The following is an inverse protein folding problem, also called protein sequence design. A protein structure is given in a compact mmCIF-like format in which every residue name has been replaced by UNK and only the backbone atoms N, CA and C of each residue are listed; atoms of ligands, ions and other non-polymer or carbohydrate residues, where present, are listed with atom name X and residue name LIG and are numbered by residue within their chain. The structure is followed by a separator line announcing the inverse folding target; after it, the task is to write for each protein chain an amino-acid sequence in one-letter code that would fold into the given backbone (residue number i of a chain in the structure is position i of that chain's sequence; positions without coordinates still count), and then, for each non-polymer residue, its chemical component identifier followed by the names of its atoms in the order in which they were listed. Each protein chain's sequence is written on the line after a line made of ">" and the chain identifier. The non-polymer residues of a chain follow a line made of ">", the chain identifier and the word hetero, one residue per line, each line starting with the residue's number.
data_IF_071778063034
#
_entry.id   IF_071778063034
#
_cell.length_a   1.000
_cell.length_b   1.000
_cell.length_c   1.000
_cell.angle_alpha   90.00
_cell.angle_beta   90.00
_cell.angle_gamma   90.00
#
_symmetry.space_group_name_H-M   'P 1'
#
loop_
_entity.id
_entity.type
_entity.pdbx_description
1 polymer ?
#
# COMPACT_ATOMS: atom_id res chain seq x y z
N UNK A 1 -9.41 -1.91 -13.23
CA UNK A 1 -8.02 -0.74 -12.03
C UNK A 1 -7.70 0.12 -12.56
N UNK A 2 -6.95 -0.16 -13.77
CA UNK A 2 -6.08 0.48 -14.93
C UNK A 2 -6.44 1.60 -15.55
N UNK A 3 -8.36 1.83 -16.02
CA UNK A 3 -8.72 2.91 -16.01
C UNK A 3 -9.29 4.07 -14.60
N UNK A 4 -9.04 3.48 -13.77
CA UNK A 4 -9.52 4.67 -12.54
C UNK A 4 -7.79 5.39 -12.10
N UNK A 5 -6.51 5.30 -12.53
CA UNK A 5 -5.69 5.99 -11.86
C UNK A 5 -4.34 6.17 -12.91
N UNK A 6 -3.84 7.11 -13.06
CA UNK A 6 -2.83 7.24 -14.07
C UNK A 6 -1.43 6.33 -14.01
N UNK A 7 -1.28 6.90 -12.61
CA UNK A 7 0.13 5.81 -11.86
C UNK A 7 -0.19 5.09 -10.49
N UNK A 8 0.24 3.94 -10.59
CA UNK A 8 0.51 2.82 -9.80
C UNK A 8 1.43 2.92 -8.61
N UNK A 9 1.49 2.71 -7.85
CA UNK A 9 2.61 2.04 -6.92
C UNK A 9 2.58 1.30 -5.68
N UNK A 10 3.23 0.17 -5.90
CA UNK A 10 3.39 -0.55 -4.84
C UNK A 10 4.52 -1.01 -3.69
N UNK A 11 4.79 -0.31 -2.63
CA UNK A 11 5.78 -0.13 -2.06
C UNK A 11 5.40 -1.68 -0.47
N UNK A 12 5.98 -3.05 -1.12
CA UNK A 12 5.86 -4.06 0.15
C UNK A 12 6.90 -4.46 1.08
N UNK A 13 6.80 -4.37 2.36
CA UNK A 13 7.55 -4.24 3.36
C UNK A 13 8.41 -3.37 3.82
N UNK A 14 8.27 -1.85 3.99
CA UNK A 14 8.61 -0.60 4.62
C UNK A 14 9.35 -1.14 5.39
N UNK A 15 9.15 -1.49 6.60
CA UNK A 15 9.31 -1.71 8.05
C UNK A 15 11.30 -2.91 7.78
N UNK A 16 10.88 -3.94 7.17
CA UNK A 16 12.01 -4.45 7.17
C UNK A 16 13.02 -4.11 6.04
N UNK A 17 12.60 -3.73 4.63
CA UNK A 17 13.23 -3.07 3.77
C UNK A 17 14.07 -1.70 3.75
N UNK A 18 13.58 -0.93 4.58
CA UNK A 18 13.43 1.20 4.85
C UNK A 18 13.08 1.42 3.84
N UNK A 19 13.64 2.94 4.51
CA UNK A 19 13.01 4.13 3.65
C UNK A 19 13.45 4.80 2.69
N UNK A 20 15.28 4.07 1.95
CA UNK A 20 15.55 4.67 1.17
C UNK A 20 15.64 3.46 -0.26
N UNK A 21 15.20 2.10 0.37
CA UNK A 21 14.98 1.27 -0.74
C UNK A 21 14.06 1.23 -1.07
N UNK A 22 12.50 1.65 -0.21
CA UNK A 22 11.22 2.25 -0.41
C UNK A 22 10.94 3.02 -1.32
N UNK A 23 11.89 4.13 -1.32
CA UNK A 23 12.25 5.53 -2.28
C UNK A 23 12.29 4.94 -3.42
N UNK A 24 13.54 4.02 -3.83
CA UNK A 24 13.71 3.94 -5.13
C UNK A 24 13.13 3.05 -5.62
N UNK A 25 11.97 2.05 -4.95
CA UNK A 25 11.06 1.43 -5.75
C UNK A 25 9.80 1.86 -6.03
N UNK A 26 9.80 2.83 -5.28
CA UNK A 26 8.74 4.03 -5.33
C UNK A 26 8.61 5.02 -6.87
N UNK A 27 10.02 5.66 -6.60
CA UNK A 27 9.98 6.12 -8.12
C UNK A 27 10.45 5.12 -9.55
N UNK A 28 10.84 4.01 -9.10
CA UNK A 28 10.49 2.93 -10.32
C UNK A 28 9.29 2.80 -10.50
N UNK A 29 8.04 2.78 -9.95
CA UNK A 29 6.67 2.64 -10.21
C UNK A 29 6.14 3.69 -10.47
N UNK A 30 6.51 5.02 -10.39
CA UNK A 30 6.05 6.18 -10.78
C UNK A 30 6.76 6.05 -12.19
N UNK A 31 7.61 5.85 -12.07
CA UNK A 31 7.80 5.44 -13.70
C UNK A 31 8.89 7.14 -14.03
N UNK A 32 9.62 8.02 -12.98
CA UNK A 32 9.96 9.02 -12.57
C UNK A 32 11.54 8.58 -13.27
N UNK A 33 11.91 10.01 -13.96
CA UNK A 33 13.42 9.81 -14.99
C UNK A 33 14.56 9.44 -13.79
N UNK A 34 15.48 8.85 -14.32
CA UNK A 34 16.36 8.02 -13.38
C UNK A 34 17.71 9.28 -13.89
N UNK A 35 17.52 10.11 -14.40
CA UNK A 35 18.95 10.65 -15.43
C UNK A 35 19.72 11.77 -13.94
N UNK A 36 18.85 12.11 -13.24
CA UNK A 36 19.49 12.84 -12.00
C UNK A 36 20.32 12.29 -11.24
N UNK A 37 21.91 12.41 -10.71
CA UNK A 37 22.71 11.95 -9.85
C UNK A 37 22.12 11.81 -8.32
N UNK A 38 22.09 11.19 -7.70
CA UNK A 38 22.04 10.43 -6.80
C UNK A 38 21.96 11.36 -5.11
N UNK A 39 22.98 12.47 -5.40
CA UNK A 39 22.99 13.10 -4.60
C UNK A 39 22.46 14.19 -4.00
N UNK A 40 21.56 14.73 -5.22
CA UNK A 40 20.31 15.37 -4.33
C UNK A 40 19.14 14.99 -4.19
N UNK A 41 19.10 14.21 -2.73
CA UNK A 41 18.13 13.69 -2.07
C UNK A 41 16.84 15.06 -2.18
N UNK A 42 17.10 16.33 -2.62
CA UNK A 42 16.12 17.36 -2.13
C UNK A 42 15.22 17.94 -3.83
N UNK A 43 15.50 16.88 -4.80
CA UNK A 43 15.10 16.67 -6.28
C UNK A 43 13.89 15.69 -6.53
N UNK A 44 14.10 14.61 -5.99
CA UNK A 44 13.45 13.41 -6.40
C UNK A 44 12.44 13.06 -5.58
N UNK A 45 12.26 13.76 -4.23
CA UNK A 45 11.17 14.09 -3.20
C UNK A 45 10.34 15.12 -4.20
N UNK A 46 10.41 15.80 -4.77
CA UNK A 46 9.81 17.40 -5.21
C UNK A 46 9.39 16.59 -6.32
N UNK A 47 10.41 15.78 -7.50
CA UNK A 47 9.52 15.12 -8.67
C UNK A 47 8.62 14.44 -8.05
N UNK A 48 8.71 13.40 -6.86
CA UNK A 48 7.38 12.59 -6.43
C UNK A 48 6.56 13.30 -6.33
N UNK A 49 6.41 14.87 -5.62
CA UNK A 49 5.47 15.79 -5.41
C UNK A 49 4.59 16.28 -6.28
N UNK A 50 5.56 16.40 -7.48
CA UNK A 50 5.04 17.30 -8.39
C UNK A 50 4.18 16.09 -9.38
N UNK A 51 4.49 15.09 -9.31
CA UNK A 51 3.69 13.64 -10.08
C UNK A 51 2.62 14.04 -9.63
N UNK A 52 2.57 13.38 -8.19
CA UNK A 52 1.67 13.07 -6.89
C UNK A 52 0.07 14.15 -7.40
N UNK A 53 0.93 15.61 -7.83
CA UNK A 53 -0.31 16.57 -7.55
C UNK A 53 -1.03 17.36 -9.47
N UNK A 54 -0.18 16.25 -9.99
CA UNK A 54 -0.73 16.48 -11.43
C UNK A 54 -1.39 15.21 -11.59
N UNK A 55 -1.32 14.09 -11.37
CA UNK A 55 -1.71 12.97 -12.03
C UNK A 55 -2.68 12.37 -10.82
N UNK A 56 -3.82 11.53 -11.10
CA UNK A 56 -4.74 10.57 -10.40
C UNK A 56 -4.00 9.29 -9.78
N UNK A 57 -3.17 9.38 -9.06
CA UNK A 57 -2.26 8.30 -8.33
C UNK A 57 -2.82 7.26 -7.71
N UNK A 58 -2.66 6.04 -7.23
CA UNK A 58 -2.83 4.93 -6.42
C UNK A 58 -1.35 4.69 -5.75
N UNK A 59 -0.97 4.55 -4.76
CA UNK A 59 -0.15 4.17 -4.28
C UNK A 59 -0.53 3.65 -2.46
N UNK A 60 0.27 2.10 -2.96
CA UNK A 60 0.06 1.17 -1.25
C UNK A 60 1.43 1.34 -0.81
N UNK A 61 1.06 1.44 0.56
CA UNK A 61 2.42 1.38 1.71
C UNK A 61 2.31 -0.15 2.42
N UNK A 62 2.85 -0.96 2.38
CA UNK A 62 2.59 -2.50 2.91
C UNK A 62 4.03 -2.37 4.20
N UNK A 63 3.15 -2.79 5.22
CA UNK A 63 3.90 -3.08 6.28
C UNK A 63 4.87 -1.99 7.02
N UNK A 64 4.02 -0.38 7.28
CA UNK A 64 4.28 0.64 7.90
C UNK A 64 4.20 0.66 9.53
N UNK A 65 5.50 0.74 9.78
CA UNK A 65 5.77 0.54 11.31
C UNK A 65 5.62 2.58 12.07
N UNK A 66 5.97 2.98 11.43
CA UNK A 66 6.52 4.40 12.17
C UNK A 66 5.95 5.25 10.90
N UNK A 67 5.57 6.75 12.29
CA UNK A 67 5.03 7.19 10.90
C UNK A 67 5.82 8.49 9.76
N UNK A 68 7.31 8.67 10.64
CA UNK A 68 7.96 9.15 9.67
C UNK A 68 8.47 8.57 8.68
N UNK A 69 8.07 7.12 8.22
CA UNK A 69 8.44 6.26 6.77
C UNK A 69 7.35 6.66 5.65
N UNK A 70 6.18 7.04 6.19
CA UNK A 70 5.53 8.07 5.70
C UNK A 70 5.22 9.37 5.06
N UNK A 71 5.88 10.17 5.87
CA UNK A 71 6.93 11.51 5.55
C UNK A 71 7.82 11.58 5.16
N UNK A 72 8.47 10.55 5.12
CA UNK A 72 10.15 10.20 4.36
C UNK A 72 9.40 9.77 2.64
N UNK A 73 8.40 8.90 2.32
CA UNK A 73 8.05 7.97 1.21
C UNK A 73 7.49 9.48 0.66
N UNK A 74 5.97 9.63 1.29
CA UNK A 74 4.84 10.43 0.06
C UNK A 74 4.64 11.71 1.10
N UNK A 75 5.51 12.27 1.73
CA UNK A 75 5.39 13.72 2.13
C UNK A 75 4.33 14.07 2.75
N UNK A 76 3.48 14.71 2.30
CA UNK A 76 2.53 15.59 3.21
C UNK A 76 1.16 15.32 2.21
N UNK A 77 0.03 15.41 2.84
CA UNK A 77 -1.32 14.78 2.14
C UNK A 77 -1.62 15.71 1.25
N UNK A 78 -1.41 17.40 1.30
CA UNK A 78 -1.07 18.43 0.31
C UNK A 78 -0.43 18.08 -1.28
N UNK A 79 0.51 16.66 -1.02
CA UNK A 79 0.82 15.90 -2.40
C UNK A 79 0.27 15.65 -3.09
N UNK A 80 -1.12 15.53 -3.18
CA UNK A 80 -1.96 14.37 -3.87
C UNK A 80 -3.53 15.32 -4.47
N UNK A 81 -3.17 15.08 -6.09
CA UNK A 81 -4.24 15.87 -6.27
C UNK A 81 -5.59 15.46 -6.19
N UNK A 82 -7.02 15.64 -6.67
CA UNK A 82 -8.45 15.04 -6.22
C UNK A 82 -8.40 13.69 -7.09
N UNK A 83 -8.68 12.72 -6.19
CA UNK A 83 -9.16 11.39 -6.89
C UNK A 83 -8.11 10.62 -6.18
N UNK A 84 -6.71 11.02 -5.84
CA UNK A 84 -5.77 10.17 -5.71
C UNK A 84 -6.14 9.35 -4.76
N UNK A 85 -5.79 8.31 -4.57
CA UNK A 85 -5.89 7.59 -2.87
C UNK A 85 -4.07 6.91 -2.75
N UNK A 86 -4.12 6.95 -1.51
CA UNK A 86 -2.88 5.96 -0.90
C UNK A 86 -3.60 5.25 0.59
N UNK A 87 -3.27 3.54 0.34
CA UNK A 87 -3.71 3.16 1.60
C UNK A 87 -2.16 2.43 1.89
N UNK A 88 -2.23 2.57 3.62
CA UNK A 88 -1.24 2.18 4.16
C UNK A 88 -2.13 0.90 5.20
N UNK A 89 -0.83 0.17 4.90
CA UNK A 89 -1.32 -1.14 5.74
C UNK A 89 -0.27 -1.26 7.03
N UNK A 90 -0.50 -1.46 8.41
CA UNK A 90 -0.08 -1.48 9.42
C UNK A 90 -0.53 -2.56 10.45
N UNK A 91 0.18 -2.79 11.37
CA UNK A 91 -0.08 -3.85 12.17
C UNK A 91 -0.13 -2.58 13.50
N UNK A 92 0.28 -1.31 13.66
CA UNK A 92 0.90 -0.64 14.91
C UNK A 92 -0.25 0.03 14.28
N UNK A 93 -1.33 0.54 15.47
CA UNK A 93 -2.73 1.26 15.25
C UNK A 93 -2.33 3.24 15.43
N UNK A 94 -0.74 2.85 16.53
CA UNK A 94 -0.12 4.63 16.21
C UNK A 94 0.41 5.09 15.03
N UNK A 95 0.42 4.61 13.85
CA UNK A 95 1.13 5.08 12.35
C UNK A 95 -0.01 5.69 12.08
N UNK A 96 -1.35 5.56 12.37
CA UNK A 96 -2.64 5.84 11.56
C UNK A 96 -2.72 7.73 12.26
N UNK A 97 -2.55 7.37 13.30
CA UNK A 97 -2.09 9.46 14.17
C UNK A 97 -1.82 10.50 13.10
N UNK A 98 -0.55 9.97 12.48
CA UNK A 98 0.06 10.59 11.31
C UNK A 98 -1.06 11.51 10.29
N UNK A 99 -1.93 10.93 9.84
CA UNK A 99 -3.35 11.11 9.15
C UNK A 99 -4.05 11.91 9.92
N UNK A 100 -4.29 12.14 11.41
CA UNK A 100 -5.59 12.88 11.98
C UNK A 100 -5.11 14.28 12.35
N UNK A 101 -4.86 14.61 10.83
CA UNK A 101 -5.02 16.21 10.34
C UNK A 101 -6.70 16.53 10.64
N UNK A 102 -6.90 17.69 11.03
CA UNK A 102 -8.08 18.41 11.82
C UNK A 102 -9.22 18.22 10.70
N UNK A 103 -10.53 17.98 11.00
CA UNK A 103 -11.89 17.85 9.80
C UNK A 103 -11.81 19.32 9.25
N UNK A 104 -10.79 20.07 8.66
CA UNK A 104 -11.46 21.29 7.77
C UNK A 104 -9.96 21.02 6.96
N UNK A 105 -10.69 20.65 5.99
CA UNK A 105 -10.50 20.91 4.36
C UNK A 105 -9.15 19.47 3.77
N UNK A 106 -8.34 18.93 4.14
CA UNK A 106 -7.31 18.17 4.36
C UNK A 106 -7.93 16.49 4.03
N UNK A 107 -8.56 16.06 3.60
CA UNK A 107 -9.12 14.80 2.72
C UNK A 107 -9.61 14.08 4.15
N UNK A 108 -10.16 12.64 3.97
CA UNK A 108 -10.98 11.96 4.65
C UNK A 108 -10.17 10.86 4.53
N UNK A 109 -9.58 10.56 5.93
CA UNK A 109 -8.80 9.55 6.64
C UNK A 109 -9.73 8.27 7.15
N UNK A 110 -10.18 7.17 6.16
CA UNK A 110 -10.81 6.07 7.14
C UNK A 110 -10.10 5.04 6.94
N UNK A 111 -10.08 4.52 8.91
CA UNK A 111 -9.42 2.82 8.57
C UNK A 111 -10.75 1.94 8.74
N UNK A 112 -9.81 1.02 8.36
CA UNK A 112 -10.37 -0.49 8.10
C UNK A 112 -9.67 -1.62 8.82
N UNK A 113 -10.41 -2.12 9.85
CA UNK A 113 -9.45 -3.48 11.04
C UNK A 113 -9.85 -4.45 10.13
N UNK A 114 -8.88 -5.14 9.80
CA UNK A 114 -8.70 -6.46 8.77
C UNK A 114 -9.09 -7.50 9.55
N UNK A 115 -10.26 -7.81 9.81
CA UNK A 115 -11.04 -9.07 10.84
C UNK A 115 -10.58 -10.48 9.91
N UNK A 116 -10.22 -11.69 11.06
CA UNK A 116 -9.91 -12.74 10.65
C UNK A 116 -11.28 -13.15 9.49
N UNK A 117 -10.49 -13.97 8.52
CA UNK A 117 -11.91 -14.56 7.98
C UNK A 117 -12.26 -16.16 8.67
N UNK A 118 -13.47 -15.92 8.84
CA UNK A 118 -14.29 -17.76 8.96
C UNK A 118 -13.42 -18.60 8.46
N UNK A 119 -13.45 -19.58 9.08
CA UNK A 119 -12.93 -20.94 9.02
C UNK A 119 -12.85 -21.47 7.75
N UNK A 120 -14.33 -21.67 7.09
CA UNK A 120 -15.02 -21.36 5.91
C UNK A 120 -13.91 -21.35 4.54
N UNK A 121 -13.98 -19.91 4.97
CA UNK A 121 -13.18 -19.18 4.04
C UNK A 121 -11.45 -19.23 3.79
N UNK A 122 -10.78 -19.34 5.27
CA UNK A 122 -9.69 -19.80 5.37
C UNK A 122 -9.14 -20.93 4.89
N UNK A 123 -9.97 -22.08 4.93
CA UNK A 123 -9.46 -23.48 4.29
C UNK A 123 -10.10 -23.50 2.91
N UNK A 124 -11.04 -22.44 2.61
CA UNK A 124 -11.50 -22.07 1.01
C UNK A 124 -9.85 -21.68 0.11
N UNK A 125 -9.31 -20.63 1.10
CA UNK A 125 -7.59 -19.94 0.10
C UNK A 125 -6.60 -20.96 1.14
N UNK A 126 -6.94 -21.79 1.49
CA UNK A 126 -5.96 -22.94 2.01
C UNK A 126 -5.85 -23.68 0.84
N UNK A 127 -6.90 -24.26 0.18
CA UNK A 127 -7.37 -25.50 -0.79
C UNK A 127 -7.21 -23.94 -2.13
N UNK A 128 -7.09 -23.47 -2.75
CA UNK A 128 -7.06 -22.65 -3.81
C UNK A 128 -5.60 -22.09 -3.64
N UNK A 129 -4.75 -22.32 -2.98
CA UNK A 129 -3.09 -22.31 -2.69
C UNK A 129 -2.32 -23.61 -2.89
N UNK A 130 -3.14 -24.58 -1.84
CA UNK A 130 -2.41 -26.07 -1.64
C UNK A 130 -2.78 -26.40 -3.10
N UNK A 131 -3.76 -26.74 -3.91
CA UNK A 131 -3.88 -27.58 -4.99
C UNK A 131 -3.92 -26.46 -6.44
N UNK A 132 -3.42 -25.00 -5.86
CA UNK A 132 -3.38 -23.75 -7.35
C UNK A 132 -4.77 -24.27 -7.93
N UNK A 133 -6.19 -24.28 -7.80
CA UNK A 133 -7.18 -24.01 -8.16
C UNK A 133 -8.21 -25.45 -8.69
N UNK A 134 -6.90 -26.71 -9.10
CA UNK A 134 -7.74 -28.05 -8.88
C UNK A 134 -7.75 -28.28 -7.63
N UNK A 135 -8.25 -27.94 -6.99
CA UNK A 135 -8.98 -28.81 -5.60
C UNK A 135 -10.38 -29.56 -5.93
N UNK A 136 -10.03 -30.96 -5.42
CA UNK A 136 -11.37 -31.61 -5.82
C UNK A 136 -12.59 -31.28 -5.26
N UNK A 137 -13.58 -31.10 -5.98
CA UNK A 137 -14.76 -30.98 -5.83
C UNK A 137 -15.29 -31.73 -4.35
N UNK A 138 -15.72 -31.10 -3.28
CA UNK A 138 -16.17 -31.46 -1.50
C UNK A 138 -16.19 -32.92 -1.92
N UNK A 139 -15.27 -34.04 -1.55
CA UNK A 139 -14.93 -35.41 -1.04
C UNK A 139 -16.08 -35.10 0.40
N UNK A 140 -16.88 -35.54 0.68
CA UNK A 140 -17.82 -35.72 2.08
C UNK A 140 -17.45 -36.64 2.85
N UNK A 141 -16.34 -37.37 2.73
CA UNK A 141 -15.53 -38.69 2.70
C UNK A 141 -14.72 -38.05 4.22
N UNK A 142 -14.91 -37.70 4.97
CA UNK A 142 -14.23 -37.54 6.77
C UNK A 142 -15.26 -37.76 7.59
N UNK A 143 -16.84 -38.52 7.34
CA UNK A 143 -17.58 -38.96 8.03
C UNK A 143 -17.19 -40.46 8.47
N UNK A 144 -15.84 -40.93 7.45
CA UNK A 144 -15.95 -42.67 8.39
C UNK A 144 -14.85 -42.49 8.42
N UNK A 145 -14.15 -42.29 9.62
CA UNK A 145 -13.05 -42.29 10.46
C UNK A 145 -13.68 -42.16 12.42
N UNK A 146 -14.62 -42.89 12.84
CA UNK A 146 -15.46 -42.84 14.34
C UNK A 146 -15.15 -44.45 14.28
#
# INVERSE_FOLDING_TARGET
>A
MHDMFDVCGFLPGISSKGVQFSRSMLIADLHIEKHAPLESSGDRIEEIASLCRNAKVLIVLDDVNEEEQIKALVGELTWFGPKSRIIVTTNKRRVLSAFDVGADDLGTVETHEVEPRSDDHALQLFRNHYFQGDAPEDVSEYGSLS
#
